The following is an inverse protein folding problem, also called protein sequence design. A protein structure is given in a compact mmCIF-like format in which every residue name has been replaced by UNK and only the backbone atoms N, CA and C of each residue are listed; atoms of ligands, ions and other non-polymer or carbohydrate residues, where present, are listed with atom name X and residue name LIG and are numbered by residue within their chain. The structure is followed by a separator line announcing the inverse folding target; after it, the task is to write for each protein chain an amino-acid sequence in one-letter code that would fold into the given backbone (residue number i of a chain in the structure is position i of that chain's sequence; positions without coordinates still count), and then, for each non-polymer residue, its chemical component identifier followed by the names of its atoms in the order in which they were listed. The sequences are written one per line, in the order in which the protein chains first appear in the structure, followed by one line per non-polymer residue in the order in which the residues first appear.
data_IF_610713241869
#
_entry.id   IF_610713241869
#
_cell.length_a   1.000
_cell.length_b   1.000
_cell.length_c   1.000
_cell.angle_alpha   90.00
_cell.angle_beta   90.00
_cell.angle_gamma   90.00
#
_symmetry.space_group_name_H-M   'P 1'
#
loop_
_entity.id
_entity.type
_entity.pdbx_description
1 polymer ?
#
# COMPACT_ATOMS: atom_id res chain seq x y z
N UNK A 1 -10.15 -5.70 0.33
CA UNK A 1 -11.18 -6.19 0.04
C UNK A 1 -11.77 -7.17 0.60
N UNK A 2 -11.44 -8.50 1.01
CA UNK A 2 -12.01 -9.10 1.59
C UNK A 2 -13.14 -10.11 1.42
N UNK A 3 -13.44 -11.21 1.71
CA UNK A 3 -14.54 -11.74 1.46
C UNK A 3 -15.71 -12.24 2.75
N UNK A 4 -16.95 -11.81 2.44
CA UNK A 4 -17.45 -11.19 1.03
C UNK A 4 -17.53 -10.10 0.81
N UNK A 5 -16.63 -9.30 -0.26
CA UNK A 5 -16.15 -8.15 -1.09
C UNK A 5 -16.80 -6.98 -0.75
N UNK A 6 -18.32 -6.99 -0.97
CA UNK A 6 -18.87 -5.64 -0.60
C UNK A 6 -18.94 -5.46 0.77
N UNK A 7 -19.23 -6.69 1.66
CA UNK A 7 -19.18 -6.30 3.27
C UNK A 7 -18.04 -6.22 3.79
N UNK A 8 -16.83 -6.85 2.97
CA UNK A 8 -15.73 -6.65 4.10
C UNK A 8 -14.85 -5.13 3.54
N UNK A 9 -15.54 -4.63 2.10
CA UNK A 9 -14.92 -3.23 1.85
C UNK A 9 -15.67 -2.13 2.74
N UNK A 10 -17.18 -2.08 3.18
CA UNK A 10 -17.90 -1.24 4.44
C UNK A 10 -17.31 -1.62 5.41
N UNK A 11 -17.14 -2.32 6.04
CA UNK A 11 -15.78 -2.85 7.10
C UNK A 11 -14.74 -1.72 7.39
N UNK A 12 -14.01 -1.69 6.65
CA UNK A 12 -12.56 -1.37 6.14
C UNK A 12 -12.91 0.09 5.90
N UNK A 13 -14.11 1.14 5.29
CA UNK A 13 -14.45 2.04 5.33
C UNK A 13 -14.89 2.57 6.73
N UNK A 14 -15.75 1.88 7.42
CA UNK A 14 -15.97 2.50 8.76
C UNK A 14 -14.89 2.21 9.54
N UNK A 15 -13.40 1.39 9.55
CA UNK A 15 -12.46 1.16 10.31
C UNK A 15 -11.62 2.17 10.35
N UNK A 16 -11.06 2.50 8.63
CA UNK A 16 -10.04 3.60 8.44
C UNK A 16 -10.36 4.42 8.79
N UNK A 17 -9.16 5.34 9.33
CA UNK A 17 -9.04 6.95 9.65
C UNK A 17 -9.39 7.94 8.43
N UNK A 18 -9.08 7.79 6.89
CA UNK A 18 -8.89 8.28 5.81
C UNK A 18 -9.38 7.10 4.63
N UNK A 19 -9.49 7.64 3.31
CA UNK A 19 -9.99 7.41 2.42
C UNK A 19 -8.29 6.59 1.55
N UNK A 20 -8.67 5.59 0.91
CA UNK A 20 -6.96 5.00 0.44
C UNK A 20 -6.30 5.67 -0.15
N UNK A 21 -7.14 6.48 -0.47
CA UNK A 21 -6.30 6.87 -2.08
C UNK A 21 -5.95 5.62 -3.55
N UNK A 22 -4.40 5.47 -3.84
CA UNK A 22 -4.17 4.79 -4.54
C UNK A 22 -3.63 3.58 -3.92
N UNK A 23 -4.04 3.26 -3.00
CA UNK A 23 -3.28 1.91 -2.04
C UNK A 23 -5.02 0.78 -2.20
N UNK A 24 -4.40 0.01 -2.91
CA UNK A 24 -5.03 -1.26 -3.06
C UNK A 24 -6.45 -1.18 -4.59
N UNK A 25 -5.62 0.04 -5.00
CA UNK A 25 -6.63 0.11 -6.21
C UNK A 25 -5.35 -0.48 -7.55
N UNK A 26 -5.67 0.16 -8.95
CA UNK A 26 -4.26 -0.78 -9.58
C UNK A 26 -3.66 0.65 -10.36
N UNK A 27 -2.81 0.05 -10.50
CA UNK A 27 -1.17 0.91 -11.64
C UNK A 27 -0.90 0.40 -13.30
N UNK A 28 -1.48 0.91 -14.23
CA UNK A 28 -1.02 0.17 -15.27
C UNK A 28 -1.15 0.95 -16.99
N UNK A 29 -1.62 0.04 -17.61
CA UNK A 29 -2.06 0.84 -18.70
C UNK A 29 -2.90 0.48 -19.89
N UNK A 30 -3.78 1.33 -20.66
CA UNK A 30 -4.41 0.51 -21.68
C UNK A 30 -3.70 0.79 -22.84
N UNK A 31 -3.73 0.27 -24.37
CA UNK A 31 -3.34 0.65 -25.72
C UNK A 31 -4.51 0.73 -26.82
N UNK A 32 -4.33 1.24 -27.65
CA UNK A 32 -4.98 1.40 -28.79
C UNK A 32 -5.28 0.12 -29.38
N UNK A 33 -4.75 -0.99 -28.87
CA UNK A 33 -5.19 -2.23 -30.07
C UNK A 33 -6.25 -2.79 -28.67
N UNK A 34 -6.15 -2.73 -27.72
CA UNK A 34 -7.51 -2.87 -26.78
C UNK A 34 -6.68 -4.24 -25.58
N UNK A 35 -5.44 -3.78 -25.39
CA UNK A 35 -4.43 -4.37 -24.68
C UNK A 35 -4.47 -3.71 -23.10
N UNK A 36 -4.65 -4.39 -21.94
CA UNK A 36 -4.65 -4.13 -20.73
C UNK A 36 -3.80 -4.74 -20.01
N UNK A 37 -2.24 -4.11 -18.83
CA UNK A 37 -1.55 -4.38 -18.20
C UNK A 37 -1.99 -3.87 -17.19
N UNK A 38 -2.03 -4.45 -15.33
CA UNK A 38 -2.41 -3.41 -14.73
C UNK A 38 -1.81 -4.37 -12.97
N UNK A 39 -1.27 -3.81 -12.24
CA UNK A 39 -0.52 -4.10 -10.75
C UNK A 39 -1.79 -3.75 -10.19
N UNK A 40 -2.11 -4.17 -9.02
CA UNK A 40 -2.36 -3.97 -7.67
C UNK A 40 -1.04 -3.13 -7.02
N UNK A 41 -2.18 -1.61 -7.20
CA UNK A 41 -0.95 -0.69 -5.83
C UNK A 41 -0.61 -0.90 -4.75
N UNK A 42 0.25 -2.28 -4.37
CA UNK A 42 0.77 -2.26 -2.84
C UNK A 42 2.66 -2.19 -2.91
N UNK A 43 3.18 -2.00 -2.07
CA UNK A 43 4.19 -2.13 -1.83
C UNK A 43 4.66 -0.66 -2.67
N UNK A 44 4.12 0.54 -2.97
CA UNK A 44 4.42 1.66 -3.27
C UNK A 44 3.80 2.69 -2.73
N UNK A 45 4.63 3.92 -3.20
CA UNK A 45 4.79 4.63 -2.08
C UNK A 45 3.84 6.35 -3.38
N UNK A 46 2.92 7.22 -2.44
CA UNK A 46 2.52 8.22 -3.37
C UNK A 46 3.77 9.48 -2.36
N UNK A 47 4.47 10.45 -3.38
CA UNK A 47 5.41 11.83 -2.60
C UNK A 47 4.51 12.42 -3.16
N UNK A 48 4.05 13.27 -2.06
CA UNK A 48 3.59 14.78 -2.12
C UNK A 48 3.63 15.63 -1.24
N UNK A 49 4.46 16.71 -1.56
CA UNK A 49 5.10 17.55 -0.46
C UNK A 49 5.90 17.48 0.03
N UNK A 50 6.96 17.21 -0.66
CA UNK A 50 8.19 16.01 0.11
C UNK A 50 7.90 14.87 1.23
N UNK A 51 6.68 14.76 1.41
CA UNK A 51 6.06 13.42 2.46
C UNK A 51 5.70 12.19 1.66
N UNK A 52 6.73 11.36 1.60
CA UNK A 52 6.33 9.73 1.43
C UNK A 52 5.54 8.87 2.06
N UNK A 53 4.12 9.06 1.73
CA UNK A 53 3.04 8.41 2.51
C UNK A 53 2.83 6.38 1.57
N UNK A 54 3.57 5.85 2.27
CA UNK A 54 3.71 4.31 2.38
C UNK A 54 2.01 4.14 3.21
N UNK A 55 1.44 3.04 2.68
CA UNK A 55 0.34 2.32 3.07
C UNK A 55 0.39 0.80 3.36
N UNK A 56 0.40 -0.31 4.29
CA UNK A 56 0.42 -1.57 4.04
C UNK A 56 -0.96 -2.18 4.60
N UNK A 57 -0.95 -3.65 4.62
CA UNK A 57 -1.94 -3.95 5.69
C UNK A 57 -2.24 -5.24 5.65
N UNK A 58 -2.88 -6.24 6.49
CA UNK A 58 -2.77 -7.89 6.41
C UNK A 58 -4.11 -8.13 6.02
N UNK A 59 -4.11 -9.42 5.79
CA UNK A 59 -5.40 -10.40 5.73
C UNK A 59 -5.72 -10.55 7.06
N UNK A 60 -6.95 -9.92 7.42
CA UNK A 60 -7.61 -10.58 8.96
C UNK A 60 -8.34 -11.99 8.65
N UNK A 61 -8.43 -13.36 9.26
CA UNK A 61 -8.95 -14.25 9.58
C UNK A 61 -9.18 -14.46 10.82
N UNK A 62 -10.65 -15.48 11.05
CA UNK A 62 -10.59 -15.94 12.55
C UNK A 62 -9.78 -16.10 13.39
N UNK A 63 -8.71 -16.84 12.67
CA UNK A 63 -7.69 -17.36 14.02
C UNK A 63 -6.22 -16.38 14.31
N UNK A 64 -6.38 -15.02 13.26
CA UNK A 64 -5.50 -13.97 13.28
C UNK A 64 -5.10 -13.68 14.79
N UNK A 65 -3.82 -13.17 14.83
CA UNK A 65 -3.52 -12.70 16.00
C UNK A 65 -3.14 -11.33 15.70
N UNK A 66 -3.66 -10.43 16.93
CA UNK A 66 -3.39 -8.72 16.65
C UNK A 66 -1.67 -8.44 15.96
N UNK A 67 -1.08 -8.97 16.93
CA UNK A 67 0.44 -8.73 17.28
C UNK A 67 1.01 -8.82 15.93
N UNK A 68 0.60 -10.12 15.82
CA UNK A 68 1.47 -10.84 14.53
C UNK A 68 0.67 -10.10 13.38
N UNK A 69 -0.18 -9.75 13.14
CA UNK A 69 -0.54 -8.70 11.58
C UNK A 69 -0.13 -7.56 11.91
N UNK A 70 -0.15 -6.77 12.81
CA UNK A 70 0.20 -5.41 12.81
C UNK A 70 2.15 -5.96 12.29
N UNK A 71 2.64 -6.50 13.09
CA UNK A 71 4.15 -6.75 12.97
C UNK A 71 4.43 -7.03 11.02
N UNK A 72 3.74 -8.01 10.76
CA UNK A 72 3.29 -8.11 9.37
C UNK A 72 3.26 -6.61 8.78
N UNK A 73 1.97 -6.41 8.54
CA UNK A 73 1.77 -4.84 8.03
C UNK A 73 3.37 -3.80 8.28
N UNK A 74 3.88 -3.75 8.80
CA UNK A 74 4.89 -3.10 9.66
C UNK A 74 6.15 -3.32 8.52
N UNK A 75 6.38 -4.91 8.45
CA UNK A 75 7.20 -5.03 7.49
C UNK A 75 6.82 -5.02 6.07
N UNK A 76 5.89 -4.76 5.64
CA UNK A 76 5.52 -4.76 4.36
C UNK A 76 5.86 -3.47 3.96
N UNK A 77 5.51 -2.75 4.95
CA UNK A 77 5.52 -0.79 4.84
C UNK A 77 6.88 -1.01 4.81
N UNK A 78 8.11 -1.44 5.83
CA UNK A 78 9.60 -0.90 6.12
C UNK A 78 9.95 -1.46 4.87
N UNK A 79 10.14 -1.73 3.42
CA UNK A 79 10.38 -2.12 2.67
C UNK A 79 10.76 -1.27 1.75
N UNK A 80 9.06 -0.45 1.75
CA UNK A 80 9.11 0.90 0.59
C UNK A 80 10.19 2.02 1.37
N UNK A 81 9.36 2.21 3.30
CA UNK A 81 10.45 3.03 3.49
C UNK A 81 12.03 3.32 3.64
N UNK A 82 11.64 1.76 3.84
CA UNK A 82 13.86 1.50 3.53
C UNK A 82 14.29 1.96 2.17
N UNK A 83 13.32 1.31 1.43
CA UNK A 83 13.98 2.46 -0.26
C UNK A 83 14.05 3.63 -0.54
N UNK A 84 12.85 4.40 0.19
CA UNK A 84 12.95 6.14 0.34
C UNK A 84 14.25 6.46 1.30
N UNK A 85 14.61 5.78 2.49
CA UNK A 85 15.58 6.17 3.19
C UNK A 85 16.55 5.90 2.46
N UNK A 86 17.39 5.11 1.84
CA UNK A 86 18.45 4.78 0.97
C UNK A 86 18.42 5.72 -0.24
N UNK A 87 17.18 5.80 -1.02
CA UNK A 87 17.04 6.98 -1.92
C UNK A 87 17.95 8.60 -1.70
N UNK A 88 17.25 8.55 -0.48
CA UNK A 88 17.49 10.04 0.35
C UNK A 88 19.28 10.07 0.48
N UNK A 89 19.90 9.47 1.31
CA UNK A 89 21.37 9.29 1.39
C UNK A 89 22.05 9.47 0.03
N UNK A 90 21.96 8.63 -1.13
CA UNK A 90 22.63 9.52 -2.23
C UNK A 90 22.55 10.77 -2.65
N UNK A 91 21.51 11.33 -2.35
CA UNK A 91 21.63 12.55 -2.24
C UNK A 91 22.21 13.55 -1.75
N UNK A 92 22.35 13.50 -0.24
CA UNK A 92 23.23 13.93 0.56
C UNK A 92 24.96 13.48 0.72
N UNK A 93 24.98 12.68 0.13
CA UNK A 93 26.68 12.23 0.03
C UNK A 93 27.33 12.69 -1.52
N UNK A 94 26.54 13.75 -2.45
CA UNK A 94 26.49 14.24 -3.33
C UNK A 94 27.18 15.84 -3.16
N UNK A 95 26.98 16.33 -2.38
CA UNK A 95 27.04 17.85 -2.05
C UNK A 95 28.21 17.93 -0.57
#
# INVERSE_FOLDING_TARGET
SGAPKPMAMTIIEELEKSKRGVYGGCVGYFDFAGNIDTAIAIRSTVIKDSVAYVQAGAGVVADSVPESEDAECQAKAMAVLNAVAVANSLVSNSA
#
